data_IF_565791904681
#
_entry.id   IF_565791904681
#
_cell.length_a   1.000
_cell.length_b   1.000
_cell.length_c   1.000
_cell.angle_alpha   90.00
_cell.angle_beta   90.00
_cell.angle_gamma   90.00
#
_symmetry.space_group_name_H-M   'P 1'
#
loop_
_entity.id
_entity.type
_entity.pdbx_description
1 polymer ?
#
# COMPACT_ATOMS: atom_id res chain seq x y z
N UNK A 1 3.37 17.00 0.03
CA UNK A 1 4.21 15.96 0.82
C UNK A 1 4.03 16.17 2.09
N UNK A 2 3.89 14.43 3.08
CA UNK A 2 3.49 14.93 4.32
C UNK A 2 4.66 15.30 5.25
N UNK A 3 4.16 15.75 6.44
CA UNK A 3 5.42 16.18 7.36
C UNK A 3 5.02 15.97 8.39
N UNK A 4 5.99 16.05 9.75
CA UNK A 4 6.36 15.37 10.66
C UNK A 4 4.89 15.92 11.61
N UNK A 5 4.67 16.63 11.86
CA UNK A 5 3.42 17.68 12.14
C UNK A 5 1.77 16.85 11.79
N UNK A 6 1.78 16.34 10.71
CA UNK A 6 1.05 15.62 10.15
C UNK A 6 0.94 14.56 10.61
N UNK A 7 1.72 13.51 11.23
CA UNK A 7 1.76 12.05 11.30
C UNK A 7 0.45 11.66 12.23
N UNK A 8 0.61 12.07 13.28
CA UNK A 8 -0.45 11.51 14.20
C UNK A 8 -2.03 11.82 13.60
N UNK A 9 -2.53 13.12 12.95
CA UNK A 9 -3.68 13.31 11.72
C UNK A 9 -3.48 11.99 11.10
N UNK A 10 -2.45 11.74 9.98
CA UNK A 10 -2.72 10.77 8.97
C UNK A 10 -2.49 9.16 9.31
N UNK A 11 -1.94 9.32 10.63
CA UNK A 11 -2.18 7.80 11.78
C UNK A 11 -3.77 7.54 11.79
N UNK A 12 -4.20 8.44 12.79
CA UNK A 12 -5.86 9.04 12.81
C UNK A 12 -6.71 8.39 11.73
N UNK A 13 -6.18 9.57 10.62
CA UNK A 13 -7.14 8.75 9.51
C UNK A 13 -6.98 7.31 8.63
N UNK A 14 -5.78 7.33 9.18
CA UNK A 14 -6.14 5.78 8.29
C UNK A 14 -6.47 4.37 9.24
N UNK A 15 -6.22 4.85 10.58
CA UNK A 15 -7.35 3.92 11.83
C UNK A 15 -8.67 4.74 11.04
N UNK A 16 -9.51 5.50 10.84
CA UNK A 16 -10.68 5.52 10.82
C UNK A 16 -10.98 4.74 8.97
N UNK A 17 -10.12 4.64 8.63
CA UNK A 17 -10.42 4.08 7.21
C UNK A 17 -10.39 2.44 7.00
N UNK A 18 -9.43 2.02 8.24
CA UNK A 18 -9.53 0.54 7.87
C UNK A 18 -10.03 0.00 9.31
N UNK A 19 -10.69 0.62 10.14
CA UNK A 19 -11.11 0.13 11.49
C UNK A 19 -12.36 -0.78 11.49
N UNK A 20 -11.90 -1.83 12.02
CA UNK A 20 -13.22 -3.23 11.51
C UNK A 20 -13.46 -3.46 9.89
N UNK A 21 -12.63 -3.21 9.11
CA UNK A 21 -13.02 -3.51 7.57
C UNK A 21 -12.12 -4.97 7.02
N UNK A 22 -10.59 -5.20 7.67
CA UNK A 22 -10.17 -6.31 7.12
C UNK A 22 -10.01 -7.47 8.17
N UNK A 23 -10.23 -7.01 9.37
CA UNK A 23 -10.02 -7.79 10.91
C UNK A 23 -10.87 -6.51 11.58
N UNK A 24 -10.76 -7.52 12.92
CA UNK A 24 -11.37 -6.62 14.11
C UNK A 24 -10.30 -5.74 14.25
N UNK A 25 -10.41 -4.57 15.41
CA UNK A 25 -9.75 -2.91 14.83
C UNK A 25 -8.98 -2.86 13.62
N UNK A 26 -7.65 -2.67 13.46
CA UNK A 26 -7.05 -2.31 12.42
C UNK A 26 -5.68 -2.46 12.72
N UNK A 27 -4.52 -2.53 11.71
CA UNK A 27 -2.95 -2.23 11.55
C UNK A 27 -2.29 -1.53 10.98
N UNK A 28 -3.08 -1.07 10.20
CA UNK A 28 -2.54 0.23 8.72
C UNK A 28 -2.02 0.97 9.67
N UNK A 29 -2.88 1.49 10.70
CA UNK A 29 -2.17 3.05 11.09
C UNK A 29 -1.07 2.91 12.02
N UNK A 30 -0.48 1.29 12.20
CA UNK A 30 0.61 0.76 12.70
C UNK A 30 2.32 1.20 11.78
N UNK A 31 1.68 -0.08 10.48
CA UNK A 31 2.19 -0.42 9.93
C UNK A 31 2.58 1.34 9.15
N UNK A 32 1.98 1.96 8.87
CA UNK A 32 2.78 3.35 8.64
C UNK A 32 3.27 4.12 9.62
N UNK A 33 3.09 3.83 10.67
CA UNK A 33 3.88 4.61 12.09
C UNK A 33 5.20 3.80 11.83
N UNK A 34 5.21 2.48 11.95
CA UNK A 34 7.02 1.91 11.65
C UNK A 34 7.76 2.21 10.51
N UNK A 35 6.79 2.40 9.27
CA UNK A 35 7.58 2.67 8.28
C UNK A 35 7.80 4.07 7.85
N UNK A 36 7.76 4.95 8.74
CA UNK A 36 8.43 6.15 8.57
C UNK A 36 10.36 6.60 9.51
N UNK A 37 10.39 4.98 9.98
CA UNK A 37 11.60 4.86 10.66
C UNK A 37 12.62 3.80 9.68
N UNK A 38 12.08 3.11 9.02
CA UNK A 38 13.18 2.22 7.84
C UNK A 38 13.09 3.12 6.93
N UNK A 39 14.42 2.00 6.23
CA UNK A 39 15.28 2.47 5.31
C UNK A 39 14.74 2.34 3.98
N UNK A 40 13.50 1.27 3.75
CA UNK A 40 13.21 1.21 2.85
C UNK A 40 11.81 2.04 2.23
N UNK A 41 11.40 3.20 3.34
CA UNK A 41 10.56 4.27 2.80
C UNK A 41 11.36 5.07 2.56
N UNK A 42 9.98 5.38 1.41
CA UNK A 42 10.24 6.52 0.32
C UNK A 42 9.53 7.63 0.26
N UNK A 43 10.13 8.69 1.81
CA UNK A 43 9.73 9.87 1.94
C UNK A 43 9.11 10.56 1.04
N UNK A 44 9.68 10.79 -0.53
CA UNK A 44 9.59 11.05 -1.07
C UNK A 44 7.73 10.92 -2.01
N UNK A 45 7.60 10.11 -1.53
CA UNK A 45 6.23 8.98 -2.00
C UNK A 45 5.15 9.43 -0.78
N UNK A 46 5.25 10.44 0.25
CA UNK A 46 4.53 9.95 1.25
C UNK A 46 3.47 11.59 0.99
N UNK A 47 2.36 11.17 0.63
CA UNK A 47 1.84 12.41 0.25
C UNK A 47 0.54 12.53 0.73
N UNK A 48 0.06 13.83 0.97
CA UNK A 48 -1.77 14.02 2.16
C UNK A 48 -1.99 14.86 0.76
N UNK A 49 -3.58 14.68 1.00
CA UNK A 49 -4.49 15.82 0.43
C UNK A 49 -5.32 16.38 1.37
N UNK A 50 -5.03 17.79 1.86
CA UNK A 50 -5.66 18.54 2.62
C UNK A 50 -7.06 19.39 2.21
N UNK A 51 -8.22 19.44 2.66
CA UNK A 51 -8.84 20.17 2.10
C UNK A 51 -9.87 20.85 3.86
N UNK A 52 -10.36 22.03 3.46
CA UNK A 52 -10.64 22.85 4.49
C UNK A 52 -9.67 22.89 5.92
N UNK A 53 -8.30 22.89 5.68
CA UNK A 53 -7.20 22.60 6.33
C UNK A 53 -7.71 20.94 7.23
N UNK A 54 -8.05 20.11 6.88
CA UNK A 54 -8.04 18.92 7.09
C UNK A 54 -7.12 17.67 6.41
N UNK A 55 -6.78 16.98 7.10
CA UNK A 55 -6.46 15.88 5.89
C UNK A 55 -7.52 14.83 6.10
N UNK A 56 -7.61 14.97 4.35
CA UNK A 56 -8.48 13.89 3.91
C UNK A 56 -8.46 12.67 3.22
N UNK A 57 -6.76 12.61 2.73
CA UNK A 57 -6.27 11.91 1.85
C UNK A 57 -4.75 11.37 2.51
N UNK A 58 -4.33 9.81 2.28
CA UNK A 58 -3.06 9.94 2.17
C UNK A 58 -2.94 9.08 1.65
N UNK A 59 -1.36 8.55 1.04
CA UNK A 59 -0.89 7.66 0.43
C UNK A 59 0.88 7.65 0.76
N UNK A 60 1.59 6.24 0.92
CA UNK A 60 2.58 5.85 1.35
C UNK A 60 3.58 5.24 0.55
N UNK A 61 4.40 5.21 -0.30
CA UNK A 61 5.35 4.11 -0.80
C UNK A 61 6.82 3.43 -0.24
N UNK A 62 6.63 2.45 -0.62
CA UNK A 62 8.32 2.08 -0.08
C UNK A 62 9.13 1.08 -1.34
N UNK A 63 10.38 1.10 -1.12
CA UNK A 63 11.02 0.34 -2.27
C UNK A 63 11.20 -0.90 -1.73
N UNK A 64 10.52 -1.71 -2.96
CA UNK A 64 10.63 -3.13 -2.94
C UNK A 64 11.59 -3.94 -4.04
N UNK A 65 11.31 -5.45 -4.46
CA UNK A 65 11.83 -6.04 -5.53
C UNK A 65 11.01 -6.90 -5.85
N UNK A 66 11.35 -8.08 -7.20
CA UNK A 66 10.69 -9.15 -7.84
C UNK A 66 12.23 -9.62 -7.73
N UNK A 67 12.17 -10.99 -6.64
CA UNK A 67 13.64 -11.86 -7.07
C UNK A 67 13.09 -12.90 -8.24
N UNK A 68 13.64 -12.32 -9.27
CA UNK A 68 14.05 -13.56 -10.77
C UNK A 68 14.42 -14.99 -9.91
N UNK A 69 14.21 -16.63 -11.07
CA UNK A 69 14.30 -17.20 -10.82
C UNK A 69 15.81 -17.58 -11.37
N UNK A 70 16.55 -16.80 -12.23
CA UNK A 70 17.86 -16.32 -11.56
C UNK A 70 18.50 -15.78 -10.55
N UNK A 71 17.71 -15.71 -9.60
CA UNK A 71 18.61 -14.54 -8.42
C UNK A 71 18.76 -13.67 -8.71
N UNK A 72 18.16 -12.86 -9.86
CA UNK A 72 18.08 -10.89 -10.37
C UNK A 72 17.23 -10.93 -9.37
N UNK A 73 17.75 -9.69 -9.28
CA UNK A 73 16.78 -8.63 -8.22
C UNK A 73 16.21 -7.59 -8.82
N UNK A 74 15.44 -7.38 -9.78
CA UNK A 74 14.53 -6.14 -10.07
C UNK A 74 13.83 -5.11 -8.67
N UNK A 75 14.54 -4.08 -9.04
CA UNK A 75 14.20 -3.26 -8.40
C UNK A 75 12.67 -2.33 -8.21
N UNK A 76 11.80 -2.59 -7.24
CA UNK A 76 10.00 -1.87 -8.10
C UNK A 76 10.10 -1.07 -6.49
N UNK A 77 8.69 -0.14 -6.59
CA UNK A 77 7.78 0.14 -5.68
C UNK A 77 6.81 -0.66 -4.78
N UNK A 78 6.72 -0.96 -4.03
CA UNK A 78 5.08 -0.45 -3.66
C UNK A 78 4.19 0.49 -2.75
N UNK A 79 3.11 0.36 -2.89
CA UNK A 79 2.39 1.64 -2.01
C UNK A 79 1.14 0.94 -1.07
N UNK A 80 1.05 1.18 -0.08
CA UNK A 80 -0.30 1.04 1.09
C UNK A 80 0.42 1.74 2.46
N UNK A 81 -0.16 1.63 3.30
CA UNK A 81 -2.10 1.94 2.98
C UNK A 81 -1.81 3.18 2.21
N UNK A 82 -3.17 3.29 1.54
CA UNK A 82 -3.44 4.23 0.62
C UNK A 82 -5.15 4.62 1.49
N UNK A 83 -5.39 6.04 2.45
CA UNK A 83 -6.24 6.19 3.26
C UNK A 83 -7.07 7.34 2.45
N UNK A 84 -8.79 7.30 2.57
CA UNK A 84 -9.58 8.26 2.07
C UNK A 84 -10.76 8.42 3.07
N UNK A 85 -11.18 9.43 3.92
CA UNK A 85 -11.99 9.70 4.85
C UNK A 85 -13.33 9.16 4.03
N UNK A 86 -14.38 8.19 5.15
CA UNK A 86 -15.15 7.71 4.72
C UNK A 86 -16.40 9.12 3.91
N UNK A 87 -16.15 10.00 4.33
CA UNK A 87 -17.50 11.06 3.76
C UNK A 87 -16.33 11.81 2.19
N UNK A 88 -15.37 11.47 2.56
CA UNK A 88 -14.41 12.03 1.61
C UNK A 88 -14.01 10.84 -0.02
N UNK A 89 -14.60 9.95 0.36
CA UNK A 89 -14.68 8.52 -0.66
C UNK A 89 -15.73 8.87 -2.39
N UNK A 90 -15.74 8.43 -2.97
CA UNK A 90 -16.20 8.43 -4.41
C UNK A 90 -15.99 9.77 -4.95
N UNK A 91 -15.44 11.31 -4.17
CA UNK A 91 -14.85 12.31 -4.75
C UNK A 91 -13.27 12.23 -5.31
N UNK A 92 -12.65 11.28 -5.68
CA UNK A 92 -11.55 11.05 -6.71
C UNK A 92 -10.20 11.27 -5.90
N UNK A 93 -10.23 11.70 -4.44
CA UNK A 93 -9.10 12.17 -4.07
C UNK A 93 -7.97 10.73 -4.05
N UNK A 94 -8.73 9.55 -3.79
CA UNK A 94 -7.70 8.71 -4.00
C UNK A 94 -6.86 8.20 -5.31
N UNK A 95 -7.86 8.53 -6.25
CA UNK A 95 -7.26 8.60 -7.88
C UNK A 95 -6.21 9.86 -8.50
N UNK A 96 -6.48 10.69 -7.55
CA UNK A 96 -5.15 11.99 -7.57
C UNK A 96 -4.36 11.30 -7.08
N UNK A 97 -4.31 11.27 -5.62
CA UNK A 97 -3.17 10.15 -5.00
C UNK A 97 -2.21 9.28 -6.22
N UNK A 98 -2.95 8.40 -6.38
CA UNK A 98 -2.23 7.32 -7.28
C UNK A 98 -1.48 7.93 -8.62
N UNK A 99 -2.73 8.49 -9.14
CA UNK A 99 -1.79 9.15 -10.62
C UNK A 99 -0.71 10.06 -10.54
N UNK A 100 -1.08 11.00 -9.39
CA UNK A 100 0.22 12.08 -9.04
C UNK A 100 1.30 11.38 -8.70
N UNK A 101 1.51 10.34 -8.00
CA UNK A 101 2.37 9.78 -7.07
C UNK A 101 3.13 8.24 -8.19
N UNK A 102 2.48 7.78 -8.89
CA UNK A 102 2.76 6.74 -10.24
C UNK A 102 3.73 7.76 -11.00
N UNK A 103 3.48 8.96 -11.76
CA UNK A 103 4.26 10.09 -11.79
C UNK A 103 5.50 10.30 -11.38
N UNK A 104 5.37 10.78 -9.95
CA UNK A 104 6.69 10.99 -9.09
C UNK A 104 7.27 9.41 -8.93
N UNK A 105 6.82 8.49 -8.89
CA UNK A 105 7.91 7.76 -8.60
C UNK A 105 8.14 7.10 -9.87
N UNK A 106 7.77 7.22 -11.28
CA UNK A 106 8.67 7.57 -12.70
C UNK A 106 9.75 8.32 -12.47
N UNK A 107 9.19 9.67 -12.04
CA UNK A 107 10.35 10.41 -12.05
C UNK A 107 11.45 10.31 -10.99
N UNK A 108 11.66 9.52 -10.06
CA UNK A 108 12.05 8.88 -9.27
C UNK A 108 13.63 7.50 -10.15
N UNK A 109 12.61 7.30 -10.86
CA UNK A 109 13.09 5.89 -11.66
C UNK A 109 12.58 4.77 -11.28
N UNK A 110 11.39 4.43 -10.66
CA UNK A 110 10.81 3.23 -10.44
C UNK A 110 10.54 2.91 -11.88
N UNK A 111 10.70 1.85 -12.21
CA UNK A 111 10.18 1.02 -13.47
C UNK A 111 8.90 0.48 -13.56
N UNK A 112 8.69 -0.18 -11.93
CA UNK A 112 6.81 -0.96 -12.03
C UNK A 112 6.85 -0.92 -10.43
N UNK A 113 5.36 -0.31 -10.43
CA UNK A 113 4.81 -0.94 -8.89
C UNK A 113 4.22 -2.54 -9.03
N UNK A 114 4.16 -2.87 -7.55
CA UNK A 114 3.95 -4.39 -7.31
C UNK A 114 2.46 -3.67 -6.26
N UNK A 115 1.15 -3.95 -6.49
CA UNK A 115 0.53 -3.74 -4.93
C UNK A 115 -0.35 -5.27 -4.74
N UNK A 116 -0.92 -4.94 -3.20
CA UNK A 116 -2.28 -6.14 -3.37
C UNK A 116 -3.51 -5.50 -2.94
N UNK A 117 -4.58 -5.71 -3.78
CA UNK A 117 -5.63 -4.70 -2.95
C UNK A 117 -6.81 -5.49 -3.80
N UNK A 118 -7.60 -4.43 -4.03
CA UNK A 118 -9.38 -4.98 -5.30
C UNK A 118 -9.01 -4.33 -6.31
N UNK A 119 -8.78 -5.66 -7.12
CA UNK A 119 -8.55 -5.34 -9.23
C UNK A 119 -9.56 -4.40 -9.76
N UNK A 120 -11.17 -4.44 -8.93
CA UNK A 120 -12.01 -3.44 -9.47
C UNK A 120 -11.11 -2.23 -9.21
N UNK A 121 -10.84 -2.14 -8.53
CA UNK A 121 -10.42 -0.53 -8.04
C UNK A 121 -9.43 -0.09 -8.71
N UNK A 122 -8.26 -1.15 -9.18
CA UNK A 122 -6.91 -0.78 -9.04
C UNK A 122 -6.76 -0.79 -11.02
N UNK A 123 -7.25 -1.69 -11.83
CA UNK A 123 -7.51 -2.00 -13.17
C UNK A 123 -7.11 -0.64 -13.78
N UNK A 124 -8.07 0.69 -13.23
CA UNK A 124 -8.52 1.72 -14.13
C UNK A 124 -7.18 2.74 -13.95
N UNK A 125 -6.20 2.22 -13.22
CA UNK A 125 -4.70 2.86 -13.69
C UNK A 125 -3.91 2.53 -14.15
N UNK A 126 -4.35 1.05 -14.87
CA UNK A 126 -3.39 -0.24 -15.63
C UNK A 126 -2.45 -0.83 -14.88
N UNK A 127 -2.76 -1.10 -13.77
CA UNK A 127 -2.67 -2.37 -12.65
C UNK A 127 -3.28 -3.69 -13.81
N UNK A 128 -2.04 -4.54 -14.08
CA UNK A 128 -3.03 -6.41 -14.19
C UNK A 128 -2.34 -7.05 -13.51
N UNK A 129 -3.30 -8.11 -13.09
CA UNK A 129 -2.94 -9.68 -12.60
C UNK A 129 -1.54 -9.68 -12.71
N UNK A 130 -0.60 -10.01 -11.96
CA UNK A 130 0.65 -9.89 -11.85
C UNK A 130 1.21 -11.65 -12.30
N UNK A 131 0.12 -12.47 -12.20
CA UNK A 131 0.27 -13.67 -12.78
C UNK A 131 0.33 -13.87 -14.25
N UNK A 132 -0.59 -12.87 -14.79
CA UNK A 132 -0.53 -12.58 -16.45
C UNK A 132 0.32 -12.12 -17.36
N UNK A 133 1.36 -11.30 -15.88
CA UNK A 133 2.46 -11.12 -16.82
C UNK A 133 4.05 -12.03 -16.02
N UNK A 134 3.82 -12.83 -15.16
CA UNK A 134 4.82 -14.05 -14.84
C UNK A 134 5.52 -13.64 -13.86
N UNK A 135 4.76 -12.60 -12.58
CA UNK A 135 5.24 -12.16 -11.38
C UNK A 135 4.35 -12.95 -10.48
N UNK A 136 4.53 -13.35 -9.68
CA UNK A 136 4.16 -14.57 -8.60
C UNK A 136 4.36 -13.83 -7.13
N UNK A 137 2.81 -14.32 -6.40
CA UNK A 137 2.75 -13.39 -5.25
C UNK A 137 3.57 -14.66 -4.21
N UNK A 138 4.26 -14.62 -3.58
CA UNK A 138 5.56 -15.67 -2.93
C UNK A 138 4.43 -17.14 -1.43
N UNK A 139 3.10 -16.21 -1.25
CA UNK A 139 2.80 -17.09 -0.83
C UNK A 139 1.57 -17.53 -1.31
N UNK A 140 1.60 -17.36 -2.50
CA UNK A 140 0.50 -18.35 -3.21
C UNK A 140 0.94 -18.86 -4.19
N UNK A 141 0.23 -20.00 -4.46
CA UNK A 141 1.05 -21.28 -6.00
C UNK A 141 1.24 -20.38 -7.18
N UNK A 142 2.30 -20.99 -8.58
CA UNK A 142 2.65 -20.68 -9.14
C UNK A 142 1.17 -20.98 -10.37
N UNK A 143 0.86 -22.20 -9.75
CA UNK A 143 -0.46 -22.68 -10.78
C UNK A 143 -1.77 -22.25 -10.21
N UNK A 144 -2.00 -20.94 -9.26
CA UNK A 144 -3.11 -20.21 -8.69
C UNK A 144 -3.19 -19.10 -9.07
N UNK A 145 -4.22 -18.45 -9.41
CA UNK A 145 -4.13 -16.55 -9.61
C UNK A 145 -4.10 -16.20 -8.15
N UNK A 146 -3.35 -15.12 -8.03
CA UNK A 146 -3.78 -14.23 -6.75
C UNK A 146 -4.58 -13.16 -7.59
N UNK A 147 -5.71 -12.92 -7.51
CA UNK A 147 -6.14 -11.76 -8.80
C UNK A 147 -6.30 -10.57 -7.49
N UNK A 148 -5.99 -10.18 -6.11
CA UNK A 148 -5.41 -9.06 -5.38
C UNK A 148 -4.03 -8.93 -5.66
N UNK A 149 -3.67 -9.17 -6.09
CA UNK A 149 -2.00 -9.45 -6.43
C UNK A 149 -1.38 -8.71 -7.69
N UNK A 150 -1.78 -7.45 -7.96
CA UNK A 150 -1.40 -6.91 -9.16
C UNK A 150 0.10 -5.79 -9.65
N UNK A 151 0.68 -5.90 -10.52
CA UNK A 151 1.88 -5.00 -11.04
C UNK A 151 1.61 -4.35 -12.50
N UNK A 152 2.04 -2.92 -11.90
CA UNK A 152 2.06 -2.02 -13.05
C UNK A 152 3.15 -1.38 -13.61
N UNK A 153 4.14 -2.00 -14.87
CA UNK A 153 4.96 -1.17 -15.77
C UNK A 153 4.82 0.35 -15.55
N UNK A 154 5.80 1.15 -15.19
CA UNK A 154 5.80 3.02 -15.03
C UNK A 154 6.96 2.95 -16.62
N UNK A 155 7.61 2.00 -16.83
CA UNK A 155 8.75 2.15 -17.57
C UNK A 155 8.60 1.24 -19.02
N UNK A 156 8.01 1.53 -19.98
CA UNK A 156 7.20 0.37 -21.10
C UNK A 156 8.74 -0.45 -21.09
N UNK A 157 8.31 -1.76 -20.85
CA UNK A 157 9.52 -3.29 -21.21
C UNK A 157 10.46 -3.03 -20.48
N UNK A 158 10.07 -2.58 -19.01
CA UNK A 158 11.16 -2.99 -17.38
C UNK A 158 10.71 -4.33 -17.21
N UNK A 159 9.59 -4.91 -17.21
CA UNK A 159 9.62 -6.15 -16.44
C UNK A 159 9.54 -7.39 -18.12
N UNK A 160 10.25 -6.80 -19.45
CA UNK A 160 9.98 -7.32 -20.29
C UNK A 160 11.06 -8.95 -20.09
N UNK A 161 10.27 -10.50 -20.24
CA UNK A 161 10.82 -10.88 -20.28
C UNK A 161 11.41 -11.23 -18.82
N UNK A 162 11.04 -10.65 -18.20
CA UNK A 162 11.51 -11.33 -16.14
C UNK A 162 9.92 -12.19 -15.37
N UNK A 163 10.76 -12.93 -15.19
CA UNK A 163 9.73 -14.09 -14.64
C UNK A 163 10.72 -13.97 -12.59
N UNK A 164 9.35 -13.92 -12.05
CA UNK A 164 9.80 -13.52 -10.63
C UNK A 164 9.08 -13.47 -9.72
N UNK A 165 9.48 -13.49 -8.16
CA UNK A 165 8.52 -13.79 -7.37
C UNK A 165 8.78 -12.24 -6.36
N UNK A 166 6.90 -11.67 -6.10
CA UNK A 166 7.14 -10.76 -5.23
C UNK A 166 6.91 -11.01 -4.20
N UNK A 167 7.29 -10.60 -2.78
CA UNK A 167 6.49 -10.54 -1.17
C UNK A 167 6.65 -9.23 -1.00
N UNK A 168 6.16 -8.97 -0.38
CA UNK A 168 5.57 -7.65 0.44
C UNK A 168 7.07 -7.63 1.29
N UNK A 169 7.17 -6.16 1.75
CA UNK A 169 8.28 -5.54 2.28
C UNK A 169 8.04 -6.11 3.84
N UNK A 170 9.51 -6.62 4.53
CA UNK A 170 9.51 -6.64 6.24
C UNK A 170 8.60 -5.88 6.84
N UNK A 171 8.30 -4.40 6.35
CA UNK A 171 7.71 -3.52 7.01
C UNK A 171 5.90 -3.67 7.40
N UNK A 172 5.51 -4.80 6.20
CA UNK A 172 4.22 -5.21 6.18
C UNK A 172 4.08 -6.28 7.66
N UNK A 173 5.15 -6.91 7.63
CA UNK A 173 4.74 -7.95 9.07
C UNK A 173 4.94 -6.94 9.97
N UNK A 174 3.70 -7.00 11.15
CA UNK A 174 3.61 -6.65 12.17
C UNK A 174 3.33 -7.87 13.17
N UNK A 175 3.39 -7.70 14.53
CA UNK A 175 3.09 -8.23 15.60
C UNK A 175 1.67 -7.77 16.05
N UNK A 176 0.75 -8.51 16.32
CA UNK A 176 -0.42 -8.09 16.95
C UNK A 176 -0.47 -6.86 18.33
N UNK A 177 0.90 -7.90 19.16
CA UNK A 177 1.15 -7.40 20.16
C UNK A 177 1.55 -5.40 20.40
N UNK A 178 2.03 -5.50 19.05
CA UNK A 178 2.97 -4.22 18.92
C UNK A 178 1.74 -3.01 17.92
N UNK A 179 0.88 -3.47 17.58
CA UNK A 179 -0.52 -3.18 17.29
C UNK A 179 -1.43 -2.55 18.16
N UNK A 180 -1.57 -3.26 19.88
CA UNK A 180 -2.39 -3.15 20.53
C UNK A 180 -1.63 -2.00 21.57
N UNK A 181 -0.45 -2.16 21.78
CA UNK A 181 0.59 -1.60 22.47
C UNK A 181 0.62 0.19 21.60
N UNK A 182 0.41 0.43 20.35
CA UNK A 182 0.32 1.49 19.71
C UNK A 182 -1.13 1.88 19.53
N UNK A 183 -2.09 1.40 19.39
CA UNK A 183 -3.32 1.81 19.51
C UNK A 183 -3.96 2.21 20.71
N UNK A 184 -3.07 2.25 21.83
CA UNK A 184 -3.80 2.98 23.65
C UNK A 184 -3.74 4.36 23.02
N UNK A 185 -2.90 4.77 22.12
CA UNK A 185 -2.38 6.87 21.98
C UNK A 185 -3.80 6.92 21.11
N UNK A 186 -4.83 6.33 20.86
CA UNK A 186 -5.89 6.66 20.04
C UNK A 186 -7.33 6.53 21.09
N UNK A 187 -8.19 7.40 20.38
CA UNK A 187 -9.27 6.97 21.14
C UNK A 187 -9.72 5.33 21.10
N UNK A 188 -10.53 5.24 22.47
CA UNK A 188 -10.38 4.04 22.67
C UNK A 188 -11.92 3.20 21.63
N UNK A 189 -12.24 2.47 20.21
CA UNK A 189 -13.20 1.91 19.37
C UNK A 189 -13.56 0.92 19.76
N UNK A 190 -14.55 0.16 19.74
CA UNK A 190 -15.31 -1.34 19.84
C UNK A 190 -14.65 -2.02 18.47
N UNK A 191 -13.48 -3.09 18.83
CA UNK A 191 -13.26 -4.42 17.79
C UNK A 191 -14.34 -4.96 17.62
N UNK A 192 -15.01 -5.01 16.23
CA UNK A 192 -15.76 -6.43 16.10
C UNK A 192 -15.60 -6.88 14.76
N UNK A 193 -15.75 -8.49 15.39
CA UNK A 193 -16.01 -9.27 13.54
C UNK A 193 -17.09 -9.39 13.07
N UNK A 194 -16.70 -8.74 11.79
CA UNK A 194 -17.98 -8.79 10.43
C UNK A 194 -17.56 -10.34 9.52
N UNK A 195 -18.95 -9.96 8.96
CA UNK A 195 -18.45 -11.07 7.94
C UNK A 195 -18.08 -10.04 6.48
N UNK A 196 -16.83 -10.60 5.85
CA UNK A 196 -16.13 -10.59 4.72
C UNK A 196 -14.86 -10.14 5.25
N UNK A 197 -14.18 -10.22 6.87
CA UNK A 197 -12.99 -9.61 7.10
C UNK A 197 -12.30 -11.01 6.52
N UNK A 198 -10.95 -10.88 6.48
CA UNK A 198 -10.12 -11.99 6.20
C UNK A 198 -9.49 -12.92 7.55
N UNK A 199 -9.71 -12.74 8.14
CA UNK A 199 -9.65 -13.60 9.72
C UNK A 199 -10.89 -14.36 10.22
#
# INVERSE_FOLDING_TARGET
MEMKKDWKEVENLTREVFWNKYRPGCSEHYVLHQFRGRPDFVKELDYIIEEDCRIVAHIMYCNSEIICENGRIIPIMTFGPISVLPECQGKGYGSKLIRFTMEKALELGCGAIAITGNPDYYHRFGFVSGHSIHIYYATVSRDEEAPFFMVKELQTGYLSGITGTFQDPDGYMIEDVDVEIFDVNFSPKEKMKLPGQLV
#
